data_IF_217096600205
#
_entry.id   IF_217096600205
#
_cell.length_a   1.000
_cell.length_b   1.000
_cell.length_c   1.000
_cell.angle_alpha   90.00
_cell.angle_beta   90.00
_cell.angle_gamma   90.00
#
_symmetry.space_group_name_H-M   'P 1'
#
loop_
_entity.id
_entity.type
_entity.pdbx_description
1 polymer ?
#
# COMPACT_ATOMS: atom_id res chain seq x y z
N UNK A 1 -14.02 8.79 -8.42
CA UNK A 1 -14.13 7.64 -9.81
C UNK A 1 -15.43 7.01 -10.03
N UNK A 2 -16.56 7.05 -9.35
CA UNK A 2 -18.10 6.62 -9.74
C UNK A 2 -19.05 7.48 -10.28
N UNK A 3 -18.90 8.19 -9.72
CA UNK A 3 -19.48 9.59 -10.87
C UNK A 3 -19.22 9.63 -12.49
N UNK A 4 -17.50 9.42 -12.51
CA UNK A 4 -17.27 9.79 -13.51
C UNK A 4 -17.49 8.34 -14.74
N UNK A 5 -17.23 7.27 -14.13
CA UNK A 5 -18.01 5.98 -14.65
C UNK A 5 -19.11 6.10 -14.68
N UNK A 6 -20.17 6.40 -13.75
CA UNK A 6 -21.67 6.02 -14.06
C UNK A 6 -21.79 6.96 -15.30
N UNK A 7 -21.15 7.89 -15.30
CA UNK A 7 -21.69 9.31 -15.80
C UNK A 7 -21.29 8.97 -17.29
N UNK A 8 -20.40 8.24 -18.10
CA UNK A 8 -19.70 8.05 -18.58
C UNK A 8 -20.68 6.75 -19.89
N UNK A 9 -21.30 6.16 -18.64
CA UNK A 9 -21.75 4.87 -19.30
C UNK A 9 -23.04 4.96 -19.50
N UNK A 10 -23.85 6.10 -18.95
CA UNK A 10 -25.04 6.83 -19.16
C UNK A 10 -24.62 7.35 -20.63
N UNK A 11 -23.83 8.35 -20.36
CA UNK A 11 -23.87 9.08 -21.47
C UNK A 11 -23.83 8.39 -22.85
N UNK A 12 -23.42 6.73 -23.22
CA UNK A 12 -23.50 6.00 -24.00
C UNK A 12 -24.80 5.28 -24.73
N UNK A 13 -25.47 5.12 -23.10
CA UNK A 13 -26.63 4.15 -22.86
C UNK A 13 -27.84 5.06 -23.09
N UNK A 14 -27.70 6.44 -22.41
CA UNK A 14 -29.04 6.94 -22.16
C UNK A 14 -28.71 8.30 -22.19
N UNK A 15 -28.21 9.47 -23.21
CA UNK A 15 -27.80 10.66 -23.12
C UNK A 15 -28.60 11.37 -22.09
N UNK A 16 -29.93 11.20 -22.52
CA UNK A 16 -30.68 12.11 -21.75
C UNK A 16 -30.68 12.19 -20.66
N UNK A 17 -30.40 10.70 -20.01
CA UNK A 17 -30.59 10.52 -18.10
C UNK A 17 -29.40 11.34 -17.64
N UNK A 18 -28.09 11.84 -18.35
CA UNK A 18 -27.22 12.49 -17.93
C UNK A 18 -26.89 13.86 -16.62
N UNK A 19 -28.25 14.59 -17.35
CA UNK A 19 -28.44 16.07 -16.70
C UNK A 19 -29.04 15.49 -15.50
N UNK A 20 -30.11 14.60 -15.77
CA UNK A 20 -30.83 14.24 -14.05
C UNK A 20 -29.90 13.68 -13.06
N UNK A 21 -28.62 12.84 -14.11
CA UNK A 21 -27.78 11.78 -12.86
C UNK A 21 -27.38 13.23 -12.25
N UNK A 22 -26.56 14.52 -13.25
CA UNK A 22 -25.71 15.11 -12.39
C UNK A 22 -26.20 16.03 -11.47
N UNK A 23 -27.66 16.23 -11.82
CA UNK A 23 -28.54 17.32 -10.69
C UNK A 23 -29.38 16.36 -9.55
N UNK A 24 -29.25 15.05 -9.32
CA UNK A 24 -30.24 14.62 -8.45
C UNK A 24 -29.38 13.16 -7.84
N UNK A 25 -28.34 12.93 -8.21
CA UNK A 25 -27.20 11.91 -8.01
C UNK A 25 -26.27 12.32 -7.08
N UNK A 26 -26.23 11.95 -5.79
CA UNK A 26 -24.60 12.34 -4.82
C UNK A 26 -23.87 11.11 -5.35
N UNK A 27 -22.46 11.76 -4.86
CA UNK A 27 -21.68 10.76 -4.87
C UNK A 27 -20.72 10.91 -3.89
N UNK A 28 -20.79 10.72 -2.93
CA UNK A 28 -19.74 10.78 -1.57
C UNK A 28 -18.67 10.74 -1.53
N UNK A 29 -17.24 11.22 -1.39
CA UNK A 29 -16.16 9.98 -1.21
C UNK A 29 -16.34 9.98 0.17
N UNK A 30 -15.08 8.26 0.22
CA UNK A 30 -14.88 8.08 1.72
C UNK A 30 -13.81 7.42 1.87
N UNK A 31 -13.24 7.97 2.81
CA UNK A 31 -12.13 7.04 3.39
C UNK A 31 -12.69 6.03 4.59
N UNK A 32 -12.29 4.14 4.16
CA UNK A 32 -12.28 3.50 4.49
C UNK A 32 -11.64 2.64 5.12
N UNK A 33 -11.55 2.43 6.48
CA UNK A 33 -9.67 1.47 6.58
C UNK A 33 -10.55 0.72 8.19
N UNK A 34 -10.30 -0.75 7.91
CA UNK A 34 -9.99 -1.87 8.65
C UNK A 34 -9.63 -3.13 7.98
N UNK A 35 -8.83 -3.57 8.51
CA UNK A 35 -7.76 -4.74 8.07
C UNK A 35 -8.74 -6.03 8.45
N UNK A 36 -9.16 -6.50 7.32
CA UNK A 36 -10.31 -7.60 6.93
C UNK A 36 -9.42 -8.75 6.10
N UNK A 37 -9.06 -9.83 6.56
CA UNK A 37 -8.15 -10.77 6.12
C UNK A 37 -9.47 -12.03 5.34
N UNK A 38 -9.48 -11.98 4.09
CA UNK A 38 -10.54 -13.71 3.48
C UNK A 38 -10.51 -14.39 4.50
N UNK A 39 -11.33 -14.96 5.06
CA UNK A 39 -11.97 -16.32 5.83
C UNK A 39 -11.41 -17.20 5.45
N UNK A 40 -10.53 -17.96 6.18
CA UNK A 40 -10.03 -19.11 6.48
C UNK A 40 -10.92 -20.53 6.86
N UNK A 41 -10.17 -21.54 7.32
CA UNK A 41 -10.68 -23.18 7.52
C UNK A 41 -10.60 -22.80 8.96
N UNK A 42 -8.99 -22.65 9.58
CA UNK A 42 -8.84 -21.84 10.36
C UNK A 42 -9.51 -21.07 11.92
N UNK A 43 -10.06 -20.10 10.73
CA UNK A 43 -11.36 -18.81 11.39
C UNK A 43 -12.24 -19.35 11.38
N UNK A 44 -13.19 -19.99 11.14
CA UNK A 44 -14.26 -20.82 10.57
C UNK A 44 -14.42 -22.07 12.33
N UNK A 45 -12.69 -22.95 12.17
CA UNK A 45 -12.85 -23.79 13.56
C UNK A 45 -12.28 -22.95 14.63
N UNK A 46 -11.97 -21.96 14.72
CA UNK A 46 -11.52 -21.19 15.76
C UNK A 46 -12.82 -20.63 16.58
N UNK A 47 -13.36 -20.29 15.67
CA UNK A 47 -14.75 -19.26 15.92
C UNK A 47 -15.74 -20.56 16.77
N UNK A 48 -16.10 -21.49 16.09
CA UNK A 48 -17.03 -22.53 16.94
C UNK A 48 -16.00 -23.18 18.14
N UNK A 49 -14.63 -23.32 18.32
CA UNK A 49 -13.99 -23.83 19.66
C UNK A 49 -14.12 -22.70 20.31
N UNK A 50 -14.01 -21.52 19.97
CA UNK A 50 -13.87 -20.14 21.63
C UNK A 50 -15.49 -19.82 21.79
N UNK A 51 -16.09 -19.58 20.64
CA UNK A 51 -17.42 -19.52 21.03
C UNK A 51 -18.63 -20.07 20.95
N UNK A 52 -18.58 -21.66 20.58
CA UNK A 52 -19.38 -21.96 20.51
C UNK A 52 -20.74 -21.60 18.98
N UNK A 53 -20.14 -21.05 18.29
CA UNK A 53 -21.07 -20.60 17.57
C UNK A 53 -20.24 -21.45 16.00
N UNK A 54 -21.53 -22.05 15.95
CA UNK A 54 -21.23 -22.46 14.08
C UNK A 54 -21.69 -21.92 13.04
N UNK A 55 -20.89 -20.74 12.55
CA UNK A 55 -20.81 -20.65 11.69
C UNK A 55 -20.05 -20.54 10.34
N UNK A 56 -20.87 -21.09 9.28
CA UNK A 56 -19.54 -21.38 8.04
C UNK A 56 -19.25 -20.24 7.01
N UNK A 57 -19.50 -18.77 7.48
CA UNK A 57 -18.67 -17.87 6.69
C UNK A 57 -18.49 -16.64 7.52
N UNK A 58 -17.55 -16.75 8.94
CA UNK A 58 -17.69 -15.73 9.57
C UNK A 58 -16.54 -14.52 8.75
N UNK A 59 -16.68 -13.53 9.42
CA UNK A 59 -15.50 -12.28 9.26
C UNK A 59 -14.61 -12.10 10.20
N UNK A 60 -13.51 -11.84 10.41
CA UNK A 60 -12.09 -11.96 10.91
C UNK A 60 -11.97 -10.73 10.19
N UNK A 61 -11.89 -9.49 11.36
CA UNK A 61 -10.88 -8.03 11.27
C UNK A 61 -10.27 -7.81 12.64
N UNK A 62 -9.85 -7.10 12.34
CA UNK A 62 -8.78 -5.85 13.45
C UNK A 62 -10.06 -5.20 14.39
N UNK A 63 -9.66 -5.19 15.95
CA UNK A 63 -10.47 -3.96 16.55
C UNK A 63 -10.50 -2.69 15.96
N UNK A 64 -9.46 -1.87 15.46
CA UNK A 64 -9.43 -0.69 14.68
C UNK A 64 -10.45 -0.81 14.03
N UNK A 65 -11.06 0.48 13.55
CA UNK A 65 -12.04 0.53 12.33
C UNK A 65 -12.07 2.09 12.08
N UNK A 66 -11.85 2.75 11.08
CA UNK A 66 -12.35 4.30 10.56
C UNK A 66 -12.89 4.53 9.57
N UNK A 67 -13.91 4.96 9.76
CA UNK A 67 -14.54 6.07 8.21
C UNK A 67 -14.69 7.22 8.56
N UNK A 68 -14.42 7.92 7.74
CA UNK A 68 -14.65 9.40 6.73
C UNK A 68 -15.11 9.47 5.77
N UNK A 69 -16.04 10.15 6.03
CA UNK A 69 -17.47 10.48 4.61
C UNK A 69 -17.25 11.97 4.50
N UNK A 70 -17.49 11.96 3.15
CA UNK A 70 -18.23 13.83 3.06
C UNK A 70 -19.98 13.20 3.36
N UNK A 71 -20.16 14.72 3.82
CA UNK A 71 -21.82 14.87 4.05
C UNK A 71 -22.51 14.97 2.99
N UNK A 72 -22.99 14.57 1.85
CA UNK A 72 -23.50 14.97 0.85
C UNK A 72 -24.44 13.47 -0.04
N UNK A 73 -26.04 13.84 0.86
CA UNK A 73 -26.62 12.33 0.42
C UNK A 73 -27.46 13.00 -0.31
N UNK A 74 -28.04 12.77 -1.72
CA UNK A 74 -29.28 12.30 -2.18
C UNK A 74 -30.73 12.26 -1.50
N UNK A 75 -30.38 11.49 -0.18
CA UNK A 75 -32.15 11.30 0.29
C UNK A 75 -31.48 10.96 1.74
N UNK A 76 -30.78 12.01 2.29
CA UNK A 76 -30.74 11.35 3.66
C UNK A 76 -29.96 10.00 4.22
N UNK A 77 -29.29 10.20 4.68
CA UNK A 77 -28.20 9.11 5.63
C UNK A 77 -28.92 8.63 7.03
N UNK A 78 -28.27 7.68 7.41
CA UNK A 78 -28.23 6.95 8.89
C UNK A 78 -27.27 7.97 9.82
N UNK A 79 -27.61 8.46 11.19
CA UNK A 79 -26.52 9.05 12.28
C UNK A 79 -25.71 8.30 12.41
N UNK A 80 -24.67 8.17 11.31
CA UNK A 80 -23.67 7.26 11.67
C UNK A 80 -22.51 7.90 12.99
N UNK A 81 -22.43 9.04 12.55
CA UNK A 81 -21.44 9.90 13.95
C UNK A 81 -21.88 9.46 14.88
N UNK A 82 -22.92 9.09 15.49
CA UNK A 82 -23.53 8.67 16.37
C UNK A 82 -22.74 7.50 17.19
N UNK A 83 -22.36 5.95 15.98
CA UNK A 83 -21.50 5.42 16.24
C UNK A 83 -19.94 5.17 15.64
N UNK A 84 -19.07 6.62 15.30
CA UNK A 84 -18.10 6.97 15.02
C UNK A 84 -17.54 7.07 13.78
N UNK A 85 -18.71 7.16 12.89
CA UNK A 85 -18.04 7.75 11.72
C UNK A 85 -17.65 9.26 11.56
N UNK A 86 -17.14 9.91 11.12
CA UNK A 86 -16.66 11.02 11.01
C UNK A 86 -17.28 11.93 9.93
N UNK A 87 -18.13 12.49 9.99
CA UNK A 87 -18.65 13.57 8.72
C UNK A 87 -17.41 14.88 8.52
N UNK A 88 -16.61 14.80 6.96
CA UNK A 88 -16.01 15.92 6.71
C UNK A 88 -16.55 16.53 5.46
N UNK A 89 -15.71 17.90 5.36
CA UNK A 89 -16.19 18.95 3.99
C UNK A 89 -15.84 18.12 2.63
N UNK A 90 -14.41 17.46 3.23
CA UNK A 90 -13.32 16.84 2.09
C UNK A 90 -12.70 15.59 2.71
N UNK A 91 -12.42 15.16 1.76
CA UNK A 91 -12.23 13.29 2.30
C UNK A 91 -10.73 13.01 1.64
N UNK A 92 -10.34 14.08 1.12
CA UNK A 92 -8.75 13.99 0.26
C UNK A 92 -7.93 13.95 0.74
N UNK A 93 -7.85 14.50 1.87
CA UNK A 93 -6.73 13.90 2.95
C UNK A 93 -6.59 13.19 3.55
N UNK A 94 -7.74 13.07 3.67
CA UNK A 94 -7.42 11.51 5.07
C UNK A 94 -7.72 10.39 3.80
N UNK A 95 -7.77 10.58 2.93
CA UNK A 95 -7.28 9.16 1.92
C UNK A 95 -5.88 9.36 1.30
N UNK A 96 -5.62 10.20 1.60
CA UNK A 96 -4.32 10.67 0.85
C UNK A 96 -3.01 9.91 1.94
N UNK A 97 -3.40 10.64 3.27
CA UNK A 97 -2.84 9.59 4.22
C UNK A 97 -3.00 8.13 4.43
N UNK A 98 -4.29 7.48 4.28
CA UNK A 98 -3.95 6.19 4.37
C UNK A 98 -3.74 5.68 3.67
N UNK A 99 -3.96 5.96 1.76
CA UNK A 99 -2.98 5.41 0.83
C UNK A 99 -1.49 5.33 0.96
N UNK A 100 -0.78 6.42 1.40
CA UNK A 100 0.26 6.83 1.40
C UNK A 100 1.25 6.02 2.55
N UNK A 101 0.63 5.91 3.75
CA UNK A 101 0.81 5.45 5.25
C UNK A 101 0.54 4.08 5.22
N UNK A 102 -1.06 3.38 5.08
CA UNK A 102 -1.38 1.87 5.68
C UNK A 102 -1.22 1.60 4.05
N UNK A 103 -1.82 1.70 3.17
CA UNK A 103 -1.73 0.68 1.79
C UNK A 103 -0.37 0.96 1.00
N UNK A 104 0.37 1.87 0.95
CA UNK A 104 1.78 2.09 0.96
C UNK A 104 3.26 0.80 1.92
N UNK A 105 2.60 1.41 3.13
CA UNK A 105 3.21 0.34 4.03
C UNK A 105 2.91 -1.50 4.00
N UNK A 106 1.49 -1.45 3.81
CA UNK A 106 1.55 -3.18 3.41
C UNK A 106 2.05 -3.43 2.05
N UNK A 107 2.82 -2.49 0.98
CA UNK A 107 3.13 -3.21 0.18
C UNK A 107 4.56 -3.35 0.50
N UNK A 108 5.29 -2.22 1.30
CA UNK A 108 6.77 -2.02 1.94
C UNK A 108 6.63 -3.73 2.86
N UNK A 109 6.08 -3.70 3.75
CA UNK A 109 5.91 -5.33 4.77
C UNK A 109 5.63 -6.00 3.62
N UNK A 110 5.03 -6.14 2.79
CA UNK A 110 4.28 -7.31 1.60
C UNK A 110 5.78 -8.04 0.83
N UNK A 111 6.37 -6.66 0.16
CA UNK A 111 7.32 -6.73 -0.77
C UNK A 111 8.69 -7.57 0.09
N UNK A 112 9.10 -6.86 0.76
CA UNK A 112 10.28 -7.15 1.99
C UNK A 112 10.14 -8.59 2.45
N UNK A 113 8.92 -8.58 2.70
CA UNK A 113 8.62 -9.85 3.49
C UNK A 113 8.48 -10.78 2.53
N UNK A 114 7.95 -10.66 1.47
CA UNK A 114 8.25 -11.94 0.59
C UNK A 114 9.28 -12.68 0.34
N UNK A 115 10.44 -11.27 -0.16
CA UNK A 115 11.93 -11.79 0.02
C UNK A 115 12.98 -12.50 0.73
N UNK A 116 11.97 -11.89 1.94
CA UNK A 116 12.95 -12.85 2.94
C UNK A 116 12.64 -14.13 3.60
N UNK A 117 11.27 -14.13 2.86
CA UNK A 117 10.62 -15.88 2.99
C UNK A 117 9.52 -15.63 3.76
N UNK A 118 8.74 -14.75 4.35
CA UNK A 118 7.76 -14.71 5.57
C UNK A 118 6.61 -14.76 4.46
N UNK A 119 5.35 -15.31 5.02
CA UNK A 119 4.20 -15.81 4.58
C UNK A 119 3.10 -14.99 4.94
N UNK A 120 3.47 -14.13 5.96
CA UNK A 120 2.18 -12.71 6.61
C UNK A 120 2.74 -11.70 6.90
N UNK A 121 2.10 -10.75 6.87
CA UNK A 121 2.37 -9.46 7.63
C UNK A 121 2.80 -9.32 8.69
N UNK A 122 2.16 -9.91 9.67
CA UNK A 122 3.06 -9.67 11.32
C UNK A 122 4.13 -10.36 11.14
N UNK A 123 4.42 -11.63 10.46
CA UNK A 123 5.93 -12.25 10.73
C UNK A 123 6.86 -10.91 9.73
N UNK A 124 6.45 -10.58 8.90
CA UNK A 124 7.29 -9.77 8.64
C UNK A 124 7.32 -8.08 9.68
N UNK A 125 6.33 -7.43 10.03
CA UNK A 125 5.90 -6.83 10.86
C UNK A 125 6.98 -6.36 12.05
N UNK A 126 7.04 -7.77 12.28
CA UNK A 126 7.61 -8.25 14.00
C UNK A 126 9.05 -8.70 13.55
N UNK A 127 9.51 -8.41 12.47
CA UNK A 127 11.32 -8.34 12.07
C UNK A 127 11.76 -7.02 12.78
N UNK A 128 12.82 -6.66 13.78
CA UNK A 128 12.48 -5.77 13.82
C UNK A 128 13.17 -4.69 12.94
N UNK A 129 13.69 -5.17 11.95
CA UNK A 129 14.74 -4.38 11.01
C UNK A 129 14.13 -4.08 10.00
N UNK A 130 12.76 -4.57 9.52
CA UNK A 130 11.57 -4.53 8.45
C UNK A 130 10.69 -3.14 9.18
N UNK A 131 10.30 -3.72 10.60
CA UNK A 131 9.95 -2.95 11.31
C UNK A 131 10.43 -1.22 11.46
N UNK A 132 11.79 -1.04 11.67
CA UNK A 132 12.37 -0.05 11.70
C UNK A 132 12.41 0.43 10.30
N UNK A 133 12.51 0.28 9.21
CA UNK A 133 12.60 0.40 7.88
C UNK A 133 11.05 1.23 7.34
N UNK A 134 10.24 0.57 7.77
CA UNK A 134 9.13 0.80 7.87
C UNK A 134 8.66 2.46 8.36
N UNK A 135 9.27 2.42 9.62
CA UNK A 135 8.99 3.54 10.49
C UNK A 135 9.64 4.47 9.62
N UNK A 136 10.99 4.62 9.21
CA UNK A 136 11.41 5.64 8.51
C UNK A 136 11.12 5.76 7.15
N UNK A 137 10.32 5.10 6.34
CA UNK A 137 9.46 5.29 4.89
C UNK A 137 8.64 5.90 5.35
N UNK A 138 7.42 5.65 6.20
CA UNK A 138 6.53 6.46 6.57
C UNK A 138 7.29 7.95 7.35
N UNK A 139 7.88 8.34 7.96
CA UNK A 139 8.78 9.24 9.40
C UNK A 139 9.62 10.78 7.90
N UNK A 140 10.13 9.76 7.15
CA UNK A 140 11.01 11.09 6.16
C UNK A 140 10.61 10.74 4.89
N UNK A 141 9.83 9.78 4.56
CA UNK A 141 9.43 10.00 2.62
C UNK A 141 7.42 10.26 2.74
N UNK A 142 7.12 9.87 3.81
CA UNK A 142 5.50 9.88 3.88
C UNK A 142 4.93 11.29 4.58
N UNK A 143 5.14 11.41 5.67
CA UNK A 143 4.69 12.07 6.75
C UNK A 143 4.95 14.00 6.13
N UNK A 144 6.37 14.45 5.29
CA UNK A 144 6.31 15.56 5.14
C UNK A 144 5.38 16.69 4.02
N UNK A 145 4.86 15.02 3.35
CA UNK A 145 4.20 15.27 2.04
C UNK A 145 2.43 14.99 2.54
N UNK A 146 2.06 15.12 3.57
CA UNK A 146 0.94 15.54 4.31
C UNK A 146 0.54 16.20 5.15
N UNK A 147 1.58 17.46 5.25
CA UNK A 147 1.02 18.70 5.79
C UNK A 147 -0.20 19.43 6.34
N UNK A 148 -1.02 19.07 5.45
CA UNK A 148 -2.21 19.28 5.44
C UNK A 148 -3.29 18.84 6.06
N UNK A 149 -3.02 18.06 6.91
CA UNK A 149 -4.18 16.98 7.80
C UNK A 149 -4.35 17.75 8.84
N UNK A 150 -5.40 18.66 8.95
CA UNK A 150 -5.65 19.62 9.99
C UNK A 150 -6.44 18.24 11.25
N UNK A 151 -5.95 18.51 12.41
CA UNK A 151 -6.70 17.84 13.22
C UNK A 151 -6.32 16.23 13.78
N UNK A 152 -5.22 15.90 13.03
CA UNK A 152 -4.49 14.13 12.72
C UNK A 152 -2.97 14.38 13.51
N UNK A 153 -2.49 13.35 14.32
CA UNK A 153 -1.35 13.18 15.01
C UNK A 153 -0.89 11.95 13.90
N UNK A 154 -0.21 12.61 13.07
CA UNK A 154 0.40 11.88 11.89
C UNK A 154 1.31 10.58 13.24
N UNK A 155 2.13 11.12 14.25
CA UNK A 155 2.80 10.25 14.41
C UNK A 155 2.34 9.35 15.04
N UNK A 156 1.26 9.43 15.94
CA UNK A 156 0.44 8.54 16.79
C UNK A 156 -0.29 7.44 15.80
N UNK A 157 -0.67 8.05 15.10
CA UNK A 157 -1.33 7.28 13.63
C UNK A 157 -0.39 5.78 13.06
N UNK A 158 1.01 6.59 12.34
CA UNK A 158 2.21 5.95 12.31
C UNK A 158 2.72 4.87 13.01
N UNK A 159 2.71 5.28 14.61
CA UNK A 159 2.87 4.30 15.73
C UNK A 159 2.05 3.25 15.29
N UNK A 160 0.58 3.38 15.43
CA UNK A 160 -0.72 2.63 15.34
C UNK A 160 -0.48 1.81 14.43
N UNK A 161 0.03 2.11 12.93
CA UNK A 161 -0.17 1.47 12.03
C UNK A 161 1.08 0.22 11.74
N UNK A 162 1.91 0.66 12.51
CA UNK A 162 2.98 -0.52 13.03
C UNK A 162 2.45 -1.53 14.16
N UNK A 163 1.63 -1.31 15.19
CA UNK A 163 1.18 -2.17 15.97
C UNK A 163 -0.16 -3.22 15.38
N UNK A 164 -0.62 -2.55 14.37
CA UNK A 164 -1.75 -2.88 13.41
C UNK A 164 -1.04 -4.19 12.53
N UNK A 165 -0.28 -3.76 12.22
CA UNK A 165 0.45 -4.38 10.94
C UNK A 165 1.33 -5.81 11.80
N UNK A 166 1.53 -5.27 13.08
CA UNK A 166 2.14 -6.29 14.20
C UNK A 166 1.29 -7.32 14.81
N UNK A 167 -0.43 -7.68 14.20
CA UNK A 167 -1.23 -7.97 14.74
C UNK A 167 -0.85 -9.50 14.56
N UNK A 168 -0.16 -10.76 15.31
CA UNK A 168 -0.46 -12.03 14.84
C UNK A 168 -1.94 -12.25 15.10
N UNK A 169 -2.58 -12.13 15.53
CA UNK A 169 -3.98 -12.67 15.23
C UNK A 169 -5.07 -12.67 13.75
N UNK A 170 -4.68 -11.38 13.22
CA UNK A 170 -5.14 -11.21 11.87
C UNK A 170 -4.47 -12.24 10.52
N UNK A 171 -3.00 -12.32 10.48
CA UNK A 171 -2.38 -13.17 9.96
C UNK A 171 -2.33 -13.08 8.42
N UNK A 172 -2.45 -11.67 8.00
CA UNK A 172 -2.55 -11.11 6.65
C UNK A 172 -1.79 -11.83 5.35
N UNK A 173 -2.32 -11.94 4.43
CA UNK A 173 -1.31 -13.01 3.83
C UNK A 173 -0.49 -12.43 2.86
N UNK A 174 1.13 -12.22 3.02
CA UNK A 174 2.01 -11.69 2.05
C UNK A 174 0.97 -11.75 0.64
N UNK A 175 1.14 -12.75 0.11
CA UNK A 175 0.87 -13.42 -1.34
C UNK A 175 -0.45 -12.44 -1.55
N UNK A 176 -1.87 -11.86 -0.81
CA UNK A 176 -2.62 -11.39 -0.96
C UNK A 176 -2.54 -9.72 -0.96
N UNK A 177 -1.27 -9.25 -0.10
CA UNK A 177 -1.35 -8.07 -0.50
C UNK A 177 -0.12 -7.55 -1.23
N UNK A 178 0.39 -8.72 -1.48
CA UNK A 178 1.49 -8.27 -3.03
C UNK A 178 0.83 -8.87 -4.06
N UNK A 179 -0.17 -9.02 -4.28
CA UNK A 179 -1.18 -9.72 -5.86
C UNK A 179 -1.65 -7.95 -6.00
N UNK A 180 -1.23 -8.04 -7.48
CA UNK A 180 -1.79 -6.64 -8.14
C UNK A 180 -0.94 -5.36 -8.02
N UNK A 181 0.29 -5.68 -7.72
CA UNK A 181 1.18 -4.46 -7.29
C UNK A 181 0.99 -3.31 -8.27
N UNK A 182 1.11 -3.56 -9.61
CA UNK A 182 1.55 -3.38 -11.00
C UNK A 182 -0.09 -2.08 -11.22
N UNK A 183 -0.76 -2.29 -10.24
CA UNK A 183 -2.10 -1.38 -10.11
C UNK A 183 -1.94 -0.73 -8.92
N UNK A 184 -1.46 -1.32 -7.62
CA UNK A 184 -1.20 -0.43 -6.34
C UNK A 184 -0.36 0.70 -6.16
N UNK A 185 0.98 -0.11 -7.00
CA UNK A 185 2.36 1.07 -6.73
C UNK A 185 2.11 2.27 -7.25
N UNK A 186 1.25 2.64 -8.42
CA UNK A 186 0.84 4.03 -8.80
C UNK A 186 0.39 4.83 -8.09
N UNK A 187 -0.25 4.41 -7.12
CA UNK A 187 -1.68 5.06 -6.31
C UNK A 187 -1.08 4.69 -4.60
N UNK A 188 0.10 4.00 -4.58
CA UNK A 188 0.56 3.94 -3.02
C UNK A 188 1.91 5.06 -2.92
N UNK A 189 2.81 3.94 -3.72
CA UNK A 189 4.24 4.27 -3.19
C UNK A 189 4.79 5.53 -4.65
N UNK A 190 4.45 5.46 -5.60
CA UNK A 190 4.54 6.67 -6.88
C UNK A 190 4.46 8.10 -6.85
N UNK A 191 3.08 8.22 -5.95
CA UNK A 191 2.61 9.72 -5.06
C UNK A 191 3.51 10.17 -4.15
N UNK A 192 4.33 9.31 -3.61
CA UNK A 192 5.77 9.73 -2.37
C UNK A 192 6.66 10.00 -2.86
N UNK A 193 6.89 9.41 -4.13
CA UNK A 193 8.79 9.29 -4.87
C UNK A 193 8.17 10.70 -5.43
N UNK A 194 7.13 10.71 -6.63
CA UNK A 194 7.24 12.09 -7.42
C UNK A 194 7.11 13.28 -6.22
N UNK A 195 6.07 13.19 -4.95
CA UNK A 195 6.65 14.44 -3.99
C UNK A 195 7.92 15.20 -3.49
N UNK A 196 8.55 13.67 -3.34
CA UNK A 196 9.74 13.91 -2.45
C UNK A 196 10.71 14.55 -3.97
N UNK A 197 10.88 14.19 -5.19
CA UNK A 197 11.94 14.89 -6.01
C UNK A 197 11.27 15.90 -6.40
N UNK A 198 9.66 16.11 -6.44
CA UNK A 198 9.47 18.33 -5.97
C UNK A 198 10.23 18.64 -5.09
N UNK A 199 10.14 18.29 -3.93
CA UNK A 199 10.52 18.68 -2.81
C UNK A 199 12.56 18.78 -2.33
N UNK A 200 13.34 18.14 -3.56
CA UNK A 200 14.49 17.92 -3.05
C UNK A 200 14.80 16.68 -1.77
N UNK A 201 13.70 15.89 -1.31
CA UNK A 201 13.73 15.36 -0.52
C UNK A 201 13.84 13.93 -0.36
N UNK A 202 13.65 12.48 0.43
CA UNK A 202 14.24 11.78 0.47
C UNK A 202 13.91 10.57 -0.46
N UNK A 203 14.63 10.00 -0.81
CA UNK A 203 13.33 8.87 -1.64
C UNK A 203 14.24 7.42 -1.60
N UNK A 204 15.32 7.63 -0.86
CA UNK A 204 16.28 6.23 -0.44
C UNK A 204 15.52 4.63 -0.38
N UNK A 205 14.43 4.88 0.97
CA UNK A 205 13.34 4.04 0.96
C UNK A 205 12.61 3.65 -0.17
N UNK A 206 11.96 3.91 -0.93
CA UNK A 206 11.01 3.98 -1.87
C UNK A 206 11.77 3.41 -3.08
N UNK A 207 12.83 4.04 -3.26
CA UNK A 207 13.71 3.47 -4.65
C UNK A 207 14.02 2.00 -3.79
N UNK A 208 14.90 1.66 -2.38
CA UNK A 208 15.08 0.20 -2.48
C UNK A 208 13.71 -0.68 -2.73
N UNK A 209 12.68 -0.26 -2.23
CA UNK A 209 11.22 -0.89 -2.19
C UNK A 209 10.73 -1.28 -3.35
N UNK A 210 11.50 -0.24 -4.64
CA UNK A 210 11.29 -0.30 -6.08
C UNK A 210 11.84 -1.33 -6.50
N UNK A 211 13.14 -1.44 -6.24
CA UNK A 211 14.22 -2.61 -6.28
C UNK A 211 13.98 -3.83 -5.93
N UNK A 212 13.28 -3.78 -4.67
CA UNK A 212 13.34 -4.96 -4.04
C UNK A 212 11.83 -5.59 -4.75
N UNK A 213 10.93 -4.53 -5.07
CA UNK A 213 9.40 -5.23 -6.67
C UNK A 213 10.56 -5.69 -7.62
N UNK A 214 11.22 -5.17 -8.11
CA UNK A 214 11.88 -5.81 -9.53
C UNK A 214 12.46 -7.08 -9.31
N UNK A 215 13.12 -6.89 -8.34
CA UNK A 215 13.49 -8.90 -7.75
C UNK A 215 12.49 -9.73 -7.53
N UNK A 216 11.75 -9.35 -6.23
CA UNK A 216 10.44 -9.90 -6.43
C UNK A 216 9.04 -10.42 -7.87
N UNK A 217 9.81 -9.44 -8.65
CA UNK A 217 8.98 -10.25 -9.82
C UNK A 217 9.88 -11.19 -11.09
N UNK A 218 10.91 -11.67 -10.11
CA UNK A 218 11.87 -12.45 -10.99
C UNK A 218 11.01 -13.77 -10.34
N UNK A 219 10.00 -13.81 -9.43
CA UNK A 219 9.05 -14.84 -9.33
C UNK A 219 9.82 -16.02 -8.31
N UNK A 220 11.01 -15.54 -7.22
CA UNK A 220 11.67 -16.32 -6.15
C UNK A 220 12.12 -15.16 -5.07
N UNK A 221 12.14 -16.11 -3.83
CA UNK A 221 12.65 -15.38 -3.02
C UNK A 221 13.89 -15.69 -2.69
N UNK A 222 14.72 -14.71 -1.70
CA UNK A 222 15.83 -14.83 -1.34
C UNK A 222 16.53 -16.46 -1.62
N UNK A 223 15.88 -17.55 -0.70
CA UNK A 223 16.00 -18.59 -0.27
C UNK A 223 15.87 -19.82 -1.38
N UNK A 224 15.40 -18.95 -2.71
CA UNK A 224 14.73 -19.97 -4.12
C UNK A 224 13.54 -20.53 -4.08
N UNK A 225 12.16 -20.47 -2.48
CA UNK A 225 11.30 -20.99 -2.79
C UNK A 225 10.79 -19.89 -3.68
N UNK A 226 9.71 -20.87 -4.71
CA UNK A 226 9.02 -20.14 -5.65
C UNK A 226 8.10 -18.54 -5.06
N UNK A 227 8.01 -17.45 -5.88
CA UNK A 227 6.81 -16.80 -5.54
C UNK A 227 5.77 -16.67 -6.80
N UNK A 228 4.45 -16.68 -6.33
CA UNK A 228 3.69 -16.62 -6.94
C UNK A 228 3.19 -14.91 -7.43
N UNK A 229 3.78 -14.47 -8.43
CA UNK A 229 3.61 -12.98 -9.07
C UNK A 229 1.90 -13.20 -9.61
N UNK A 230 1.13 -12.94 -8.89
CA UNK A 230 -0.49 -12.92 -9.33
C UNK A 230 -0.78 -11.20 -9.48
N UNK A 231 -0.31 -11.28 -10.71
CA UNK A 231 -0.76 -9.94 -10.86
C UNK A 231 -1.29 -9.56 -12.69
N UNK A 232 -2.15 -8.78 -12.94
CA UNK A 232 -2.22 -9.13 -14.86
C UNK A 232 -1.30 -8.59 -15.30
N UNK A 233 -0.05 -7.86 -15.18
CA UNK A 233 0.89 -7.31 -15.86
C UNK A 233 2.30 -8.71 -15.44
N UNK A 234 2.04 -9.35 -14.81
CA UNK A 234 2.57 -11.13 -14.31
C UNK A 234 3.81 -10.69 -15.78
N UNK A 235 3.45 -10.80 -16.85
CA UNK A 235 4.49 -11.25 -17.87
C UNK A 235 5.44 -10.70 -18.10
N UNK A 236 5.20 -9.13 -18.20
CA UNK A 236 5.57 -7.63 -18.59
C UNK A 236 6.61 -7.56 -17.19
N UNK A 237 5.89 -7.24 -16.12
CA UNK A 237 6.93 -7.35 -14.60
C UNK A 237 8.38 -8.22 -14.70
N UNK A 238 8.00 -10.08 -14.91
CA UNK A 238 9.29 -11.16 -15.18
C UNK A 238 10.06 -10.47 -16.20
N UNK A 239 9.67 -10.05 -17.82
CA UNK A 239 10.30 -9.62 -18.43
C UNK A 239 11.41 -9.14 -18.52
N UNK A 240 10.96 -7.36 -17.78
CA UNK A 240 11.32 -6.80 -17.45
C UNK A 240 12.34 -6.89 -16.19
N UNK A 241 11.71 -7.89 -15.34
CA UNK A 241 13.01 -7.82 -14.26
C UNK A 241 13.98 -8.92 -14.48
N UNK A 242 13.80 -9.71 -16.15
CA UNK A 242 14.79 -10.37 -16.08
C UNK A 242 16.19 -9.89 -16.99
N UNK A 243 15.65 -8.79 -17.68
CA UNK A 243 16.16 -7.56 -18.41
C UNK A 243 17.06 -6.94 -17.00
N UNK A 244 16.51 -6.20 -16.06
CA UNK A 244 17.06 -5.58 -14.85
C UNK A 244 18.49 -6.30 -14.66
N UNK A 245 18.48 -7.21 -14.56
CA UNK A 245 20.10 -8.37 -14.37
C UNK A 245 21.02 -7.94 -15.17
N UNK A 246 20.77 -7.12 -16.07
CA UNK A 246 21.85 -6.43 -16.60
C UNK A 246 22.08 -5.16 -16.72
N UNK A 247 20.52 -4.22 -16.77
CA UNK A 247 19.82 -3.14 -16.78
C UNK A 247 19.09 -2.22 -15.95
N UNK A 248 19.71 -2.55 -14.61
CA UNK A 248 18.66 -2.07 -13.74
C UNK A 248 17.22 -1.14 -13.71
N UNK A 249 17.70 -0.04 -14.57
CA UNK A 249 16.47 0.60 -15.11
C UNK A 249 15.92 0.21 -15.93
N UNK A 250 16.01 -1.27 -16.30
CA UNK A 250 14.71 -0.91 -17.56
C UNK A 250 13.85 -1.78 -16.52
N UNK A 251 13.55 -2.17 -15.40
CA UNK A 251 11.96 -2.34 -14.76
C UNK A 251 10.86 -1.03 -14.97
N UNK A 252 12.09 0.15 -14.85
CA UNK A 252 11.50 1.46 -14.45
C UNK A 252 11.16 1.95 -16.10
N UNK A 253 11.09 1.29 -17.26
CA UNK A 253 10.08 1.28 -18.78
C UNK A 253 8.71 0.87 -18.60
N UNK A 254 8.62 0.59 -17.71
CA UNK A 254 6.64 -0.24 -18.00
C UNK A 254 6.08 1.40 -17.24
N UNK A 255 6.18 2.77 -18.25
CA UNK A 255 5.19 3.40 -18.48
C UNK A 255 3.79 3.77 -17.62
N UNK A 256 3.37 2.37 -17.89
CA UNK A 256 1.84 2.23 -17.59
C UNK A 256 1.93 2.44 -15.85
N UNK A 257 2.92 1.95 -15.21
CA UNK A 257 2.94 1.79 -14.00
C UNK A 257 4.44 2.96 -13.41
N UNK A 258 5.02 3.38 -14.20
CA UNK A 258 6.12 4.64 -13.55
C UNK A 258 6.01 5.61 -14.29
N UNK A 259 5.36 6.04 -15.23
CA UNK A 259 5.35 6.69 -15.91
C UNK A 259 6.53 7.61 -16.43
N UNK A 260 7.03 8.99 -16.32
CA UNK A 260 8.50 9.22 -16.67
C UNK A 260 9.11 8.87 -15.34
N UNK A 261 9.15 7.98 -14.61
CA UNK A 261 9.86 8.15 -13.37
C UNK A 261 11.20 8.25 -13.78
N UNK A 262 11.76 6.77 -15.04
CA UNK A 262 12.72 6.70 -15.31
C UNK A 262 14.36 7.67 -16.13
N UNK A 263 13.43 8.76 -16.10
CA UNK A 263 13.89 10.18 -16.54
C UNK A 263 14.46 11.41 -15.45
N UNK A 264 14.01 10.67 -13.91
CA UNK A 264 14.59 11.71 -12.81
C UNK A 264 16.09 10.58 -12.76
N UNK A 265 16.94 11.26 -13.28
CA UNK A 265 18.50 11.13 -12.61
C UNK A 265 18.90 10.47 -11.57
N UNK A 266 18.23 11.45 -10.63
CA UNK A 266 18.06 11.17 -8.95
C UNK A 266 17.61 9.97 -8.32
N UNK A 267 16.33 9.88 -9.03
CA UNK A 267 15.50 8.57 -8.64
C UNK A 267 16.42 7.08 -9.59
N UNK A 268 16.68 7.31 -10.76
CA UNK A 268 17.31 6.07 -11.37
C UNK A 268 18.62 6.17 -11.06
N UNK A 269 19.48 6.63 -10.11
CA UNK A 269 20.69 6.68 -9.55
C UNK A 269 20.39 5.54 -8.25
N UNK A 270 19.89 5.79 -7.21
CA UNK A 270 19.20 5.64 -6.26
C UNK A 270 18.43 4.33 -5.90
N UNK A 271 17.57 3.93 -7.17
CA UNK A 271 16.82 3.03 -7.53
C UNK A 271 18.12 1.82 -8.16
N UNK A 272 18.89 2.43 -9.30
CA UNK A 272 20.02 1.65 -9.40
C UNK A 272 21.33 1.20 -8.10
N UNK A 273 21.33 1.66 -7.80
CA UNK A 273 21.96 1.39 -6.01
C UNK A 273 21.65 0.42 -5.07
N UNK A 274 20.43 0.94 -5.02
CA UNK A 274 19.75 0.05 -4.25
C UNK A 274 19.21 -1.55 -5.12
N UNK A 275 18.97 -1.70 -6.38
CA UNK A 275 18.83 -2.83 -6.79
C UNK A 275 20.15 -3.55 -6.82
N UNK A 276 21.31 -3.05 -6.91
CA UNK A 276 22.95 -3.99 -6.89
C UNK A 276 23.68 -4.03 -5.56
N UNK A 277 22.78 -3.22 -4.73
CA UNK A 277 23.11 -3.62 -3.55
C UNK A 277 22.06 -4.97 -3.09
N UNK A 278 20.75 -4.69 -3.12
CA UNK A 278 20.38 -5.99 -3.00
C UNK A 278 20.70 -7.51 -4.05
N UNK A 279 20.65 -7.11 -5.18
CA UNK A 279 21.58 -8.54 -5.54
C UNK A 279 22.63 -8.77 -5.13
N UNK A 280 23.60 -7.98 -4.49
CA UNK A 280 25.28 -8.00 -3.69
C UNK A 280 24.96 -9.24 -2.60
N UNK A 281 24.10 -8.16 -1.83
CA UNK A 281 24.13 -8.28 -0.47
C UNK A 281 22.49 -9.05 0.29
N UNK A 282 21.68 -9.38 -0.37
CA UNK A 282 20.09 -9.73 -0.34
C UNK A 282 19.73 -8.46 0.88
N UNK A 283 18.09 -8.53 0.42
CA UNK A 283 17.22 -7.57 0.99
C UNK A 283 17.44 -7.50 2.52
N UNK A 284 17.55 -8.38 3.76
CA UNK A 284 17.64 -7.86 4.70
C UNK A 284 19.05 -7.39 5.17
N UNK A 285 19.43 -7.52 4.58
CA UNK A 285 21.34 -6.55 4.77
C UNK A 285 21.38 -5.13 4.43
N UNK A 286 20.90 -5.54 3.04
CA UNK A 286 20.42 -3.96 2.79
C UNK A 286 19.12 -3.22 3.91
N UNK A 287 18.32 -3.91 4.06
CA UNK A 287 17.58 -3.08 5.32
C UNK A 287 18.34 -2.80 6.55
N UNK A 288 18.89 -3.94 6.96
CA UNK A 288 19.93 -3.46 8.06
C UNK A 288 20.83 -2.12 8.04
N UNK A 289 21.23 -1.84 7.03
CA UNK A 289 22.59 -1.07 6.76
C UNK A 289 21.51 0.10 6.42
N UNK A 290 20.79 0.25 5.65
CA UNK A 290 19.65 1.65 5.63
C UNK A 290 19.33 1.97 7.19
N UNK A 291 19.20 0.93 7.99
CA UNK A 291 19.02 1.41 9.41
C UNK A 291 19.76 1.69 10.37
N UNK A 292 21.45 1.15 9.62
CA UNK A 292 22.28 1.98 10.75
C UNK A 292 23.26 3.14 10.43
N UNK A 293 22.98 3.43 8.60
CA UNK A 293 23.13 4.96 8.58
C UNK A 293 22.27 5.61 9.25
N UNK A 294 21.10 5.95 10.13
CA UNK A 294 20.19 6.26 10.55
C UNK A 294 21.43 7.50 11.59
N UNK A 295 22.06 6.41 12.59
CA UNK A 295 22.77 6.88 13.28
C UNK A 295 23.64 8.29 13.34
N UNK A 296 24.53 8.51 12.17
CA UNK A 296 25.24 9.80 11.89
C UNK A 296 24.20 11.42 10.76
N UNK A 297 23.16 11.19 10.95
CA UNK A 297 22.22 12.31 11.00
C UNK A 297 21.43 12.74 11.92
N UNK A 298 21.33 12.28 13.15
CA UNK A 298 20.53 13.02 14.26
C UNK A 298 21.71 14.26 15.02
#
# INVERSE_FOLDING_TARGET
MTKKMLLSYVGVAEPALVAWVEEHVSFPNAMVDRITPATSPSDISSLKETSGIDDAWPVVCEPFKQWVIEDYFSAGRPSWENVGAQFVPNVEPYEKMKLQLLNAGHSVLGILGALMGYDTIDEAANNPSVNAFLRAYMGREVAPILSDLKGVDLESYEVSLLQRFGNVYIKDQIDRICSETSAKFPIFILPTINAQLKLDGHIEHAALVTAAWAIYSLGSDENGKAINVKDVMASVLNEKAKESKNCPTTFLEIESVFGKLKDSKLFAEAYTSAYKDIVKHGVEKCVLEMNINRVNFI
#
